data_IF_714406241932
#
_entry.id   IF_714406241932
#
_cell.length_a   1.000
_cell.length_b   1.000
_cell.length_c   1.000
_cell.angle_alpha   90.00
_cell.angle_beta   90.00
_cell.angle_gamma   90.00
#
_symmetry.space_group_name_H-M   'P 1'
#
loop_
_entity.id
_entity.type
_entity.pdbx_description
1 polymer ?
#
# COMPACT_ATOMS: atom_id res chain seq x y z
N UNK A 1 9.06 -25.71 25.47
CA UNK A 1 7.95 -25.17 25.60
C UNK A 1 8.49 -23.32 25.73
N UNK A 2 9.50 -23.06 24.33
CA UNK A 2 9.84 -21.39 24.69
C UNK A 2 9.01 -20.52 24.72
N UNK A 3 9.25 -19.73 25.97
CA UNK A 3 8.97 -18.16 26.53
C UNK A 3 9.27 -17.73 25.25
N UNK A 4 7.79 -17.03 25.14
CA UNK A 4 7.92 -16.10 24.01
C UNK A 4 7.60 -14.26 24.94
N UNK A 5 8.70 -14.23 25.28
CA UNK A 5 9.02 -13.02 26.31
C UNK A 5 10.03 -12.04 25.84
N UNK A 6 9.79 -11.90 24.60
CA UNK A 6 10.75 -11.03 23.92
C UNK A 6 9.77 -9.66 22.97
N UNK A 7 8.56 -9.69 23.58
CA UNK A 7 7.65 -8.45 23.37
C UNK A 7 7.74 -7.16 23.78
N UNK A 8 8.67 -6.04 24.05
CA UNK A 8 8.51 -5.39 24.57
C UNK A 8 7.07 -4.65 25.31
N UNK A 9 6.50 -4.53 26.13
CA UNK A 9 5.21 -3.91 26.69
C UNK A 9 4.62 -3.16 26.80
N UNK A 10 5.71 -2.01 26.42
CA UNK A 10 5.44 -0.91 25.57
C UNK A 10 4.78 -0.71 24.14
N UNK A 11 3.33 -0.95 23.58
CA UNK A 11 3.02 -0.81 22.39
C UNK A 11 3.53 0.25 21.65
N UNK A 12 2.84 0.91 20.10
CA UNK A 12 3.24 1.48 19.70
C UNK A 12 2.39 2.91 19.85
N UNK A 13 3.21 3.78 19.91
CA UNK A 13 2.81 5.02 20.17
C UNK A 13 2.11 5.78 19.17
N UNK A 14 1.26 6.70 19.89
CA UNK A 14 0.32 7.42 19.07
C UNK A 14 1.18 7.96 17.21
N UNK A 15 2.27 8.30 17.57
CA UNK A 15 3.02 8.69 16.09
C UNK A 15 3.10 7.28 15.39
N UNK A 16 3.40 6.42 16.23
CA UNK A 16 3.96 5.34 15.09
C UNK A 16 2.28 4.64 14.39
N UNK A 17 1.34 4.62 15.85
CA UNK A 17 -0.04 4.48 14.66
C UNK A 17 -0.77 5.56 13.86
N UNK A 18 -0.16 6.78 13.74
CA UNK A 18 -0.51 7.74 12.92
C UNK A 18 0.28 7.32 11.92
N UNK A 19 1.49 6.97 11.87
CA UNK A 19 2.47 6.87 10.66
C UNK A 19 1.50 5.62 9.63
N UNK A 20 1.23 4.23 10.36
CA UNK A 20 0.02 3.36 9.67
C UNK A 20 -0.77 3.85 8.59
N UNK A 21 -1.39 4.62 9.95
CA UNK A 21 -2.84 5.71 8.73
C UNK A 21 -2.47 6.40 7.82
N UNK A 22 -1.71 7.21 7.80
CA UNK A 22 -0.79 7.49 6.60
C UNK A 22 -0.82 6.38 5.48
N UNK A 23 -0.06 5.23 5.94
CA UNK A 23 -0.20 4.38 4.50
C UNK A 23 -1.28 3.78 4.23
N UNK A 24 -2.42 3.42 4.60
CA UNK A 24 -3.74 3.09 4.09
C UNK A 24 -4.03 3.70 2.77
N UNK A 25 -3.42 4.81 2.18
CA UNK A 25 -4.53 5.06 0.78
C UNK A 25 -3.14 4.65 -0.03
N UNK A 26 -1.88 3.99 0.09
CA UNK A 26 -0.63 3.74 -0.76
C UNK A 26 -1.01 1.87 -1.02
N UNK A 27 -1.60 1.30 0.16
CA UNK A 27 -1.98 0.22 0.23
C UNK A 27 -3.01 0.18 -0.51
N UNK A 28 -4.11 0.90 -0.11
CA UNK A 28 -5.35 0.61 -0.62
C UNK A 28 -5.41 0.61 -2.59
N UNK A 29 -4.61 1.72 -3.26
CA UNK A 29 -3.75 1.87 -4.31
C UNK A 29 -3.31 0.46 -4.81
N UNK A 30 -2.74 -0.29 -4.61
CA UNK A 30 -1.92 -1.59 -4.73
C UNK A 30 -3.30 -2.48 -4.38
N UNK A 31 -3.86 -2.55 -4.06
CA UNK A 31 -5.13 -3.27 -3.76
C UNK A 31 -5.95 -3.57 -5.03
N UNK A 32 -6.37 -2.12 -5.54
CA UNK A 32 -6.70 -2.19 -6.73
C UNK A 32 -6.27 -2.31 -7.80
N UNK A 33 -4.59 -1.90 -7.50
CA UNK A 33 -3.74 -2.37 -8.79
C UNK A 33 -3.55 -4.11 -9.09
N UNK A 34 -3.68 -4.47 -8.08
CA UNK A 34 -3.69 -6.34 -7.91
C UNK A 34 -5.17 -6.87 -8.50
N UNK A 35 -6.31 -6.28 -8.04
CA UNK A 35 -7.63 -6.80 -8.57
C UNK A 35 -7.85 -6.02 -10.10
N UNK A 36 -7.54 -5.21 -10.61
CA UNK A 36 -7.34 -5.04 -11.84
C UNK A 36 -5.98 -6.36 -12.85
N UNK A 37 -5.44 -6.44 -11.78
CA UNK A 37 -4.32 -7.50 -12.35
C UNK A 37 -4.55 -8.85 -12.60
N UNK A 38 -5.91 -9.45 -11.41
CA UNK A 38 -6.48 -10.57 -11.05
C UNK A 38 -7.92 -10.19 -12.79
N UNK A 39 -8.19 -9.36 -12.56
CA UNK A 39 -9.29 -9.20 -13.87
C UNK A 39 -8.42 -9.27 -15.53
N UNK A 40 -7.47 -9.10 -15.39
CA UNK A 40 -6.76 -9.23 -16.65
C UNK A 40 -6.48 -11.27 -16.95
N UNK A 41 -6.02 -11.43 -15.45
CA UNK A 41 -5.82 -12.97 -15.97
C UNK A 41 -6.72 -13.95 -15.84
N UNK A 42 -7.97 -13.29 -15.48
CA UNK A 42 -9.00 -14.41 -14.95
C UNK A 42 -10.07 -14.05 -17.10
N UNK A 43 -9.83 -13.04 -17.79
CA UNK A 43 -10.53 -12.62 -18.41
C UNK A 43 -10.25 -14.56 -20.00
N UNK A 44 -11.74 -14.02 -19.50
CA UNK A 44 -11.80 -15.29 -21.02
C UNK A 44 -13.00 -14.82 -22.12
N UNK A 45 -12.47 -14.80 -23.43
CA UNK A 45 -11.57 -14.65 -24.20
C UNK A 45 -10.56 -14.59 -23.97
N UNK A 46 -10.37 -13.10 -23.75
CA UNK A 46 -9.47 -12.39 -23.30
C UNK A 46 -9.76 -10.84 -22.74
N UNK A 47 -8.69 -10.32 -22.17
CA UNK A 47 -8.99 -8.71 -21.80
C UNK A 47 -9.87 -7.80 -22.60
N UNK A 48 -10.41 -7.20 -21.70
CA UNK A 48 -10.96 -5.76 -23.03
C UNK A 48 -10.36 -4.68 -22.41
N UNK A 49 -10.47 -3.88 -23.52
CA UNK A 49 -10.02 -1.88 -23.64
C UNK A 49 -10.06 -1.57 -22.06
N UNK A 50 -11.40 -2.23 -21.91
CA UNK A 50 -11.59 -0.99 -20.45
C UNK A 50 -10.52 -2.30 -19.39
N UNK A 51 -10.43 -3.13 -19.08
CA UNK A 51 -9.78 -4.02 -18.37
C UNK A 51 -8.29 -3.41 -18.38
N UNK A 52 -7.75 -3.30 -19.40
CA UNK A 52 -6.33 -2.74 -19.76
C UNK A 52 -6.45 -1.25 -19.06
N UNK A 53 -7.94 -0.16 -19.02
CA UNK A 53 -7.67 1.07 -18.74
C UNK A 53 -7.92 0.28 -17.32
N UNK A 54 -8.45 -0.04 -16.87
CA UNK A 54 -7.80 -0.20 -15.32
C UNK A 54 -6.95 -0.43 -14.63
N UNK A 55 -6.22 -0.75 -15.08
CA UNK A 55 -4.61 -1.39 -14.90
C UNK A 55 -4.22 0.07 -14.67
N UNK A 56 -3.87 0.75 -16.01
CA UNK A 56 -3.17 2.12 -16.19
C UNK A 56 -3.78 3.11 -15.19
N UNK A 57 -5.29 2.98 -14.97
CA UNK A 57 -5.53 4.03 -14.07
C UNK A 57 -4.98 3.47 -12.59
N UNK A 58 -4.90 2.12 -12.04
CA UNK A 58 -4.66 2.01 -10.91
C UNK A 58 -2.87 2.01 -10.72
N UNK A 59 -2.38 1.66 -11.21
CA UNK A 59 -0.82 2.03 -11.59
C UNK A 59 -0.86 3.42 -11.38
N UNK A 60 -1.39 4.73 -12.19
CA UNK A 60 -1.49 6.11 -11.47
C UNK A 60 -1.92 6.16 -10.51
N UNK A 61 -2.74 5.63 -10.02
CA UNK A 61 -3.40 6.06 -8.78
C UNK A 61 -2.00 5.59 -7.58
N UNK A 62 -1.60 4.30 -7.92
CA UNK A 62 -0.13 3.96 -6.95
C UNK A 62 0.58 4.67 -7.00
N UNK A 63 1.26 5.17 -7.86
CA UNK A 63 2.28 6.27 -8.14
C UNK A 63 1.87 7.69 -7.39
N UNK A 64 1.09 8.01 -7.24
CA UNK A 64 0.45 9.26 -6.82
C UNK A 64 -0.41 9.35 -5.17
N UNK A 65 0.19 8.37 -4.60
CA UNK A 65 -0.32 7.70 -2.96
C UNK A 65 1.30 7.38 -2.55
N UNK A 66 1.85 7.07 -3.67
CA UNK A 66 3.17 6.49 -2.96
C UNK A 66 3.80 8.19 -2.79
N UNK A 67 3.91 8.90 -3.66
CA UNK A 67 4.65 10.49 -3.64
C UNK A 67 3.71 11.22 -2.17
N UNK A 68 2.49 10.87 -2.37
CA UNK A 68 1.79 11.64 -1.28
C UNK A 68 2.11 11.27 0.16
N UNK A 69 2.38 9.54 0.67
CA UNK A 69 3.09 9.01 1.49
C UNK A 69 4.50 9.31 1.72
N UNK A 70 5.39 9.56 0.10
CA UNK A 70 6.69 10.14 0.49
C UNK A 70 6.79 11.99 1.12
N UNK A 71 5.81 12.48 0.74
CA UNK A 71 5.39 13.91 1.03
C UNK A 71 5.39 14.23 2.52
N UNK A 72 4.38 13.16 3.07
CA UNK A 72 3.79 13.17 4.53
C UNK A 72 5.00 12.77 5.51
N UNK A 73 5.95 11.65 4.97
CA UNK A 73 6.90 11.23 6.17
C UNK A 73 8.23 12.60 5.68
N UNK A 74 8.42 13.36 7.09
CA UNK A 74 9.31 13.96 6.87
C UNK A 74 10.59 13.52 6.96
N UNK A 75 12.05 14.03 6.56
CA UNK A 75 13.22 13.62 6.60
C UNK A 75 13.40 13.44 7.61
N UNK A 76 13.18 12.95 9.15
CA UNK A 76 13.79 12.79 9.90
C UNK A 76 14.36 11.39 10.14
N UNK A 77 13.48 10.55 9.42
CA UNK A 77 14.17 9.10 9.02
C UNK A 77 15.35 9.24 8.34
N UNK A 78 16.10 10.18 7.49
CA UNK A 78 17.37 10.36 6.90
C UNK A 78 18.58 10.47 7.45
N UNK A 79 18.22 10.38 8.80
CA UNK A 79 19.48 11.41 9.79
C UNK A 79 19.65 10.06 11.40
N UNK A 80 19.11 8.84 10.91
CA UNK A 80 20.14 7.91 11.78
C UNK A 80 20.20 6.92 11.55
#
# INVERSE_FOLDING_TARGET
MACIEDFPVSGPTAADLAAIEHEMPLIEAEVLLLDAQIAILCAEPAPSDLDWQRVRRAQRQVMRQARALLAARPSSDRAA
#
